data_IF_253941893106
#
_entry.id   IF_253941893106
#
_cell.length_a   1.000
_cell.length_b   1.000
_cell.length_c   1.000
_cell.angle_alpha   90.00
_cell.angle_beta   90.00
_cell.angle_gamma   90.00
#
_symmetry.space_group_name_H-M   'P 1'
#
loop_
_entity.id
_entity.type
_entity.pdbx_description
1 polymer ?
#
# COMPACT_ATOMS: atom_id res chain seq x y z
N UNK A 1 10.86 39.20 -46.27
CA UNK A 1 10.58 39.53 -45.09
C UNK A 1 10.36 38.58 -43.85
N UNK A 2 11.09 38.21 -42.77
CA UNK A 2 11.44 37.97 -41.76
C UNK A 2 12.14 37.89 -40.98
N UNK A 3 12.39 39.26 -40.16
CA UNK A 3 13.18 39.45 -39.46
C UNK A 3 13.20 39.13 -37.63
N UNK A 4 14.00 39.29 -37.17
CA UNK A 4 14.27 38.56 -35.74
C UNK A 4 13.80 37.78 -34.89
N UNK A 5 14.04 36.73 -33.62
CA UNK A 5 14.40 37.07 -32.46
C UNK A 5 15.67 37.18 -31.86
N UNK A 6 15.91 38.04 -30.65
CA UNK A 6 17.43 38.30 -29.86
C UNK A 6 17.44 37.39 -29.41
N UNK A 7 18.29 36.86 -28.63
CA UNK A 7 18.81 35.93 -27.53
C UNK A 7 19.25 37.02 -26.62
N UNK A 8 18.59 37.43 -25.22
CA UNK A 8 19.54 38.19 -23.93
C UNK A 8 18.57 38.31 -22.80
N UNK A 9 18.64 38.12 -21.87
CA UNK A 9 19.78 37.46 -20.83
C UNK A 9 19.10 36.62 -19.49
N UNK A 10 19.95 36.29 -19.04
CA UNK A 10 20.00 35.10 -18.03
C UNK A 10 20.17 36.01 -16.84
N UNK A 11 19.33 37.76 -16.22
CA UNK A 11 19.58 37.68 -15.21
C UNK A 11 18.41 38.57 -14.55
N UNK A 12 16.96 37.93 -14.50
CA UNK A 12 15.77 38.38 -13.97
C UNK A 12 15.21 36.88 -13.24
N UNK A 13 16.19 36.28 -13.02
CA UNK A 13 15.61 34.94 -11.86
C UNK A 13 15.55 34.74 -10.48
N UNK A 14 16.61 35.65 -10.49
CA UNK A 14 17.16 35.04 -8.30
C UNK A 14 16.36 36.21 -7.70
N UNK A 15 15.95 37.92 -8.34
CA UNK A 15 15.84 38.12 -7.06
C UNK A 15 13.93 37.96 -6.64
N UNK A 16 12.89 36.89 -7.43
CA UNK A 16 11.81 37.26 -7.04
C UNK A 16 11.17 35.89 -6.28
N UNK A 17 12.53 34.73 -5.47
CA UNK A 17 12.24 34.25 -4.41
C UNK A 17 12.46 34.70 -3.18
N UNK A 18 12.35 35.88 -2.66
CA UNK A 18 12.24 36.20 -1.52
C UNK A 18 11.03 36.57 -0.98
N UNK A 19 9.68 36.71 -1.60
CA UNK A 19 8.85 37.36 -1.16
C UNK A 19 7.44 36.20 -1.59
N UNK A 20 7.26 35.55 -2.25
CA UNK A 20 6.08 34.18 -2.60
C UNK A 20 6.38 32.95 -1.74
N UNK A 21 4.94 32.92 -0.28
CA UNK A 21 5.28 31.80 -0.24
C UNK A 21 4.32 30.85 -1.29
N UNK A 22 5.12 29.62 -1.62
CA UNK A 22 3.94 28.64 -2.23
C UNK A 22 2.74 29.15 -3.60
N UNK A 23 3.37 29.35 -4.67
CA UNK A 23 3.03 28.24 -5.88
C UNK A 23 3.16 29.14 -6.94
N UNK A 24 4.57 27.72 -7.82
CA UNK A 24 4.51 27.74 -9.55
C UNK A 24 5.77 26.82 -9.52
N UNK A 25 5.96 26.00 -8.97
CA UNK A 25 6.46 24.69 -9.57
C UNK A 25 5.17 23.69 -9.67
N UNK A 26 4.05 23.79 -9.02
CA UNK A 26 2.56 22.98 -9.02
C UNK A 26 2.09 23.23 -10.28
N UNK A 27 1.96 24.59 -10.65
CA UNK A 27 1.02 24.82 -12.25
C UNK A 27 1.69 23.86 -13.43
N UNK A 28 2.69 23.02 -13.47
CA UNK A 28 3.07 22.42 -14.91
C UNK A 28 3.01 20.99 -14.23
N UNK A 29 2.07 20.27 -13.22
CA UNK A 29 2.25 19.00 -13.10
C UNK A 29 0.89 18.84 -13.31
N UNK A 30 0.63 17.87 -14.33
CA UNK A 30 -0.79 17.24 -14.45
C UNK A 30 -1.23 16.65 -13.32
N UNK A 31 -2.92 17.33 -13.04
CA UNK A 31 -3.23 16.17 -11.94
C UNK A 31 -2.99 15.23 -11.16
N UNK A 32 -2.52 14.01 -11.92
CA UNK A 32 -2.69 12.74 -12.02
C UNK A 32 -1.41 12.07 -11.80
N UNK A 33 -0.26 12.22 -11.44
CA UNK A 33 0.80 11.75 -11.70
C UNK A 33 1.98 11.93 -11.08
N UNK A 34 1.79 12.53 -9.83
CA UNK A 34 3.11 13.49 -9.09
C UNK A 34 3.54 12.36 -8.14
N UNK A 35 3.01 11.03 -7.54
CA UNK A 35 3.45 10.56 -6.36
C UNK A 35 4.17 8.99 -6.99
N UNK A 36 2.97 8.16 -7.70
CA UNK A 36 3.69 7.28 -8.04
C UNK A 36 4.85 6.41 -9.24
N UNK A 37 4.67 7.71 -10.52
CA UNK A 37 5.36 7.21 -11.32
C UNK A 37 6.64 7.79 -11.53
N UNK A 38 7.30 9.17 -10.81
CA UNK A 38 8.21 9.69 -10.75
C UNK A 38 8.49 10.76 -11.75
N UNK A 39 9.41 10.95 -12.39
CA UNK A 39 9.52 12.43 -12.98
C UNK A 39 9.56 11.43 -14.92
N UNK A 40 8.31 12.56 -15.41
CA UNK A 40 7.99 11.99 -16.67
C UNK A 40 8.96 12.47 -17.77
N UNK A 41 9.47 11.73 -19.27
CA UNK A 41 10.47 11.57 -19.54
C UNK A 41 11.98 11.10 -19.32
N UNK A 42 12.03 10.93 -17.71
CA UNK A 42 12.78 10.20 -17.45
C UNK A 42 12.71 8.64 -16.51
N UNK A 43 11.77 8.62 -16.05
CA UNK A 43 10.96 7.41 -15.45
C UNK A 43 9.86 6.65 -16.12
N UNK A 44 9.14 7.57 -16.71
CA UNK A 44 8.29 6.92 -17.66
C UNK A 44 7.97 8.03 -18.94
N UNK A 45 6.87 7.39 -19.63
CA UNK A 45 6.28 8.18 -20.89
C UNK A 45 4.72 7.67 -21.10
N UNK A 46 4.24 8.47 -21.70
CA UNK A 46 2.98 8.70 -22.04
C UNK A 46 3.04 8.64 -23.25
N UNK A 47 2.52 7.46 -23.72
CA UNK A 47 2.44 7.21 -25.13
C UNK A 47 1.60 7.81 -26.00
N UNK A 48 1.57 8.32 -27.45
CA UNK A 48 0.29 8.59 -27.99
C UNK A 48 -1.18 8.04 -28.70
N UNK A 49 -1.29 6.81 -28.07
CA UNK A 49 -2.58 6.09 -27.26
C UNK A 49 -2.58 6.73 -25.69
N UNK A 50 -2.24 7.27 -25.33
CA UNK A 50 -2.44 7.66 -23.94
C UNK A 50 -2.02 6.15 -22.77
N UNK A 51 -1.28 5.36 -23.35
CA UNK A 51 -0.95 4.00 -22.49
C UNK A 51 0.61 4.92 -21.79
N UNK A 52 1.33 4.42 -20.54
CA UNK A 52 2.06 4.45 -19.80
C UNK A 52 3.15 3.35 -20.59
N UNK A 53 4.40 3.93 -20.57
CA UNK A 53 5.59 3.33 -20.98
C UNK A 53 6.95 3.44 -20.20
N UNK A 54 7.66 3.22 -20.62
CA UNK A 54 9.11 3.32 -20.64
C UNK A 54 10.30 4.32 -21.19
N UNK A 55 10.81 5.47 -21.46
CA UNK A 55 11.55 5.87 -22.24
C UNK A 55 12.83 4.98 -22.81
N UNK A 56 13.12 5.22 -24.30
CA UNK A 56 14.19 4.46 -24.57
C UNK A 56 15.19 4.24 -23.70
N UNK A 57 16.09 2.85 -24.31
CA UNK A 57 16.90 2.97 -23.20
C UNK A 57 16.77 2.93 -22.10
N UNK A 58 15.78 3.12 -20.92
CA UNK A 58 15.74 2.35 -19.73
C UNK A 58 15.38 1.12 -19.62
N UNK A 59 16.92 1.02 -18.09
CA UNK A 59 17.28 -0.16 -17.69
C UNK A 59 16.70 -0.78 -16.28
N UNK A 60 15.99 -1.62 -16.42
CA UNK A 60 15.51 -1.48 -14.84
C UNK A 60 16.47 -1.79 -13.62
N UNK A 61 17.87 -2.13 -14.12
CA UNK A 61 18.49 -2.61 -12.67
C UNK A 61 19.14 -1.43 -12.76
N UNK A 62 19.49 -0.30 -12.90
CA UNK A 62 19.66 1.17 -12.79
C UNK A 62 19.03 2.12 -13.13
N UNK A 63 17.92 2.11 -13.61
CA UNK A 63 17.02 2.84 -13.83
C UNK A 63 15.87 3.10 -13.06
N UNK A 64 15.65 1.55 -12.49
CA UNK A 64 14.64 1.78 -11.64
C UNK A 64 14.69 2.09 -10.40
N UNK A 65 13.47 2.83 -10.48
CA UNK A 65 12.65 3.29 -9.09
C UNK A 65 11.09 2.92 -8.71
N UNK A 66 11.40 1.80 -7.96
CA UNK A 66 9.87 1.88 -7.76
C UNK A 66 9.74 2.29 -6.30
N UNK A 67 8.42 3.19 -6.26
CA UNK A 67 8.17 3.49 -4.65
C UNK A 67 7.18 2.92 -4.26
N UNK A 68 6.92 1.84 -4.95
CA UNK A 68 5.25 1.19 -4.09
C UNK A 68 4.54 1.83 -3.28
N UNK A 69 4.04 2.82 -3.81
CA UNK A 69 2.59 3.50 -3.44
C UNK A 69 1.66 3.44 -3.04
N UNK A 70 1.45 1.70 -2.44
CA UNK A 70 -0.12 0.77 -2.94
C UNK A 70 -0.97 2.15 -1.70
N UNK A 71 -0.67 3.00 -0.49
CA UNK A 71 -1.58 3.32 0.71
C UNK A 71 -2.46 4.52 -0.28
N UNK A 72 -1.69 5.44 -1.35
CA UNK A 72 -2.28 6.44 -2.17
C UNK A 72 -2.02 6.49 -3.68
N UNK A 73 -2.40 5.41 -3.98
CA UNK A 73 -2.91 4.81 -5.41
C UNK A 73 -4.73 5.07 -5.57
N UNK A 74 -4.72 5.44 -6.63
CA UNK A 74 -6.16 5.16 -6.96
C UNK A 74 -6.75 4.04 -8.09
N UNK A 75 -6.81 3.35 -8.28
CA UNK A 75 -6.81 2.68 -9.68
C UNK A 75 -8.13 3.57 -10.64
N UNK A 76 -8.69 3.95 -10.09
CA UNK A 76 -9.22 4.85 -11.57
C UNK A 76 -9.24 5.96 -11.91
N UNK A 77 -7.74 6.42 -11.25
CA UNK A 77 -6.64 7.24 -12.11
C UNK A 77 -5.09 6.52 -12.42
N UNK A 78 -4.99 5.82 -12.26
CA UNK A 78 -3.75 5.14 -12.56
C UNK A 78 -4.15 4.80 -14.37
N UNK A 79 -2.73 5.34 -15.24
CA UNK A 79 -3.44 5.30 -16.29
C UNK A 79 -2.88 3.70 -16.74
N UNK A 80 -3.26 3.29 -18.02
CA UNK A 80 -3.12 1.92 -18.06
C UNK A 80 -1.96 1.91 -19.28
N UNK A 81 -0.55 0.62 -18.77
CA UNK A 81 0.36 0.36 -19.20
C UNK A 81 0.60 -0.44 -20.76
N UNK A 82 1.81 -0.19 -21.34
CA UNK A 82 1.48 -0.96 -22.62
C UNK A 82 1.96 -2.42 -22.50
N UNK A 83 2.38 -2.85 -21.21
CA UNK A 83 2.53 -4.05 -20.69
C UNK A 83 1.01 -4.61 -20.18
N UNK A 84 0.10 -3.89 -19.65
CA UNK A 84 -0.85 -4.66 -18.75
C UNK A 84 -1.67 -5.79 -20.65
N UNK A 85 -2.56 -6.58 -19.55
CA UNK A 85 -3.09 -7.93 -20.65
C UNK A 85 -4.29 -6.53 -21.12
N UNK A 86 -4.86 -7.26 -22.33
CA UNK A 86 -5.79 -6.52 -23.31
C UNK A 86 -7.38 -6.87 -22.38
N UNK A 87 -7.18 -8.42 -22.12
CA UNK A 87 -8.54 -8.26 -21.03
C UNK A 87 -8.68 -7.78 -19.98
N UNK A 88 -7.70 -6.67 -19.14
CA UNK A 88 -7.18 -6.84 -17.60
C UNK A 88 -8.77 -6.52 -17.11
N UNK A 89 -9.63 -5.66 -17.45
CA UNK A 89 -10.91 -5.22 -17.28
C UNK A 89 -11.91 -6.53 -17.03
N UNK A 90 -11.60 -7.46 -17.85
CA UNK A 90 -12.74 -8.92 -18.10
C UNK A 90 -12.29 -9.55 -16.85
N UNK A 91 -10.78 -9.74 -16.10
CA UNK A 91 -10.25 -10.29 -15.46
C UNK A 91 -10.66 -9.41 -14.03
N UNK A 92 -10.82 -8.22 -13.91
CA UNK A 92 -11.75 -7.65 -12.67
C UNK A 92 -12.65 -7.60 -12.63
N UNK A 93 -13.56 -7.85 -13.41
CA UNK A 93 -14.94 -7.76 -13.96
C UNK A 93 -15.60 -9.14 -12.85
N UNK A 94 -14.39 -10.29 -13.39
CA UNK A 94 -14.76 -11.27 -13.29
C UNK A 94 -14.32 -11.72 -11.63
N UNK A 95 -13.43 -11.23 -11.15
CA UNK A 95 -13.11 -11.05 -9.93
C UNK A 95 -13.92 -10.52 -8.52
N UNK A 96 -14.30 -9.16 -9.23
CA UNK A 96 -15.44 -8.47 -8.52
C UNK A 96 -16.98 -9.29 -8.43
N UNK A 97 -17.01 -10.11 -9.28
CA UNK A 97 -18.43 -11.00 -9.67
C UNK A 97 -18.17 -12.28 -8.16
N UNK A 98 -17.01 -12.34 -7.80
CA UNK A 98 -16.92 -13.32 -7.13
C UNK A 98 -16.65 -12.86 -5.57
N UNK A 99 -16.29 -11.97 -5.30
CA UNK A 99 -15.81 -11.36 -4.51
C UNK A 99 -16.67 -11.14 -3.48
N UNK A 100 -16.64 -12.04 -1.99
CA UNK A 100 -18.02 -12.23 -1.05
C UNK A 100 -17.41 -10.86 -0.26
N UNK A 101 -18.56 -10.23 0.08
CA UNK A 101 -18.37 -9.31 1.23
C UNK A 101 -17.51 -9.49 2.14
N UNK A 102 -16.90 -9.11 3.18
CA UNK A 102 -16.50 -9.43 4.95
C UNK A 102 -16.96 -9.00 5.57
N UNK A 103 -18.17 -9.25 6.10
CA UNK A 103 -19.07 -9.10 7.11
C UNK A 103 -18.42 -8.29 8.09
N UNK A 104 -17.66 -8.77 8.78
CA UNK A 104 -16.98 -8.39 10.15
C UNK A 104 -16.04 -7.04 9.43
N UNK A 105 -15.89 -6.39 8.41
CA UNK A 105 -15.64 -4.95 8.23
C UNK A 105 -15.39 -3.80 8.76
N UNK A 106 -16.61 -3.92 9.55
CA UNK A 106 -16.94 -2.29 10.62
C UNK A 106 -16.80 -2.93 12.38
N UNK A 107 -16.35 -4.36 12.00
CA UNK A 107 -15.60 -4.96 13.90
C UNK A 107 -14.61 -4.35 14.22
N UNK A 108 -15.07 -3.53 15.70
CA UNK A 108 -14.05 -2.91 16.77
C UNK A 108 -14.27 -3.70 18.30
N UNK A 109 -12.96 -4.38 18.32
CA UNK A 109 -12.62 -4.92 19.58
C UNK A 109 -12.02 -4.32 20.47
N UNK A 110 -12.84 -4.23 21.80
CA UNK A 110 -12.22 -3.10 22.89
C UNK A 110 -11.26 -4.24 23.04
N UNK A 111 -9.89 -3.31 23.60
CA UNK A 111 -8.75 -4.63 23.86
C UNK A 111 -8.43 -4.00 25.37
N UNK A 112 -9.25 -3.01 26.36
CA UNK A 112 -8.94 -2.50 27.44
C UNK A 112 -8.84 -3.93 28.07
N UNK A 113 -9.88 -4.43 28.31
CA UNK A 113 -9.89 -5.35 29.40
C UNK A 113 -9.13 -6.77 29.16
N UNK A 114 -8.18 -6.82 28.07
CA UNK A 114 -7.22 -8.26 27.70
C UNK A 114 -5.93 -7.52 27.30
N UNK A 115 -5.22 -6.30 27.37
CA UNK A 115 -4.18 -5.71 27.10
C UNK A 115 -3.27 -6.05 27.92
N UNK A 116 -2.74 -6.84 28.81
CA UNK A 116 -2.12 -7.34 29.74
C UNK A 116 -1.73 -9.07 28.93
N UNK A 117 -2.72 -9.35 28.83
CA UNK A 117 -2.91 -10.80 28.21
C UNK A 117 -1.96 -10.94 26.85
N UNK A 118 -2.88 -10.03 25.63
CA UNK A 118 -2.42 -9.32 24.66
C UNK A 118 -0.92 -9.16 24.26
N UNK A 119 -0.13 -8.20 25.85
CA UNK A 119 1.05 -8.35 25.36
C UNK A 119 1.85 -9.04 25.99
N UNK A 120 1.42 -10.07 26.83
CA UNK A 120 2.06 -11.26 26.94
C UNK A 120 2.31 -12.62 26.33
N UNK A 121 0.96 -12.75 25.28
CA UNK A 121 0.93 -13.49 24.00
C UNK A 121 1.54 -12.77 23.11
N UNK A 122 1.85 -11.29 22.61
CA UNK A 122 2.99 -10.78 21.99
C UNK A 122 4.71 -11.07 22.53
N UNK A 123 4.60 -11.78 23.31
CA UNK A 123 6.03 -12.04 23.66
C UNK A 123 6.64 -12.99 23.14
N UNK A 124 5.58 -14.44 23.64
CA UNK A 124 5.58 -15.30 22.99
C UNK A 124 5.74 -15.82 21.49
N UNK A 125 5.06 -15.27 20.82
CA UNK A 125 4.72 -14.55 19.52
C UNK A 125 5.73 -13.95 19.00
N UNK A 126 6.58 -13.57 18.83
CA UNK A 126 7.96 -12.63 18.53
C UNK A 126 8.96 -13.20 18.52
N UNK A 127 8.97 -14.49 19.59
CA UNK A 127 9.61 -15.63 19.90
C UNK A 127 9.78 -16.26 19.04
N UNK A 128 9.03 -16.62 18.65
CA UNK A 128 8.57 -18.49 17.80
C UNK A 128 7.87 -17.78 16.11
N UNK A 129 7.54 -16.79 16.24
CA UNK A 129 6.62 -16.82 14.50
C UNK A 129 7.66 -16.74 13.66
N UNK A 130 8.37 -15.39 14.00
CA UNK A 130 9.95 -15.67 12.74
C UNK A 130 10.43 -16.92 12.37
N UNK A 131 11.18 -17.47 13.76
CA UNK A 131 11.90 -18.74 13.69
C UNK A 131 10.91 -20.13 12.91
N UNK A 132 9.67 -20.21 13.08
CA UNK A 132 8.88 -20.92 11.77
C UNK A 132 8.41 -20.15 10.70
N UNK A 133 8.25 -19.33 10.29
CA UNK A 133 8.33 -18.34 9.37
C UNK A 133 9.53 -18.30 8.14
N UNK A 134 11.04 -18.49 8.73
CA UNK A 134 11.61 -19.02 8.87
C UNK A 134 12.36 -20.01 8.20
N UNK A 135 11.44 -21.52 8.60
CA UNK A 135 11.75 -22.76 8.54
C UNK A 135 13.32 -23.20 9.17
N UNK A 136 13.47 -22.23 10.70
CA UNK A 136 14.37 -22.50 11.22
C UNK A 136 14.53 -23.83 12.76
N UNK A 137 13.16 -24.23 12.70
CA UNK A 137 12.96 -25.70 13.13
C UNK A 137 12.97 -26.87 12.77
N UNK A 138 13.95 -27.90 13.39
CA UNK A 138 14.42 -28.82 12.63
C UNK A 138 13.15 -30.00 12.90
N UNK A 139 12.08 -29.48 13.74
CA UNK A 139 10.83 -30.29 14.17
C UNK A 139 10.14 -28.88 14.19
N UNK A 140 9.11 -28.29 12.89
CA UNK A 140 8.01 -27.63 13.10
C UNK A 140 7.20 -27.48 14.22
N UNK A 141 6.43 -28.98 13.69
CA UNK A 141 5.10 -29.59 14.87
C UNK A 141 5.57 -29.34 16.29
N UNK A 142 6.44 -29.74 16.55
CA UNK A 142 6.81 -29.53 18.15
C UNK A 142 6.99 -28.58 18.76
N UNK A 143 7.57 -27.34 17.63
CA UNK A 143 7.87 -26.35 17.93
C UNK A 143 6.64 -25.39 17.95
N UNK A 144 5.29 -25.32 17.14
CA UNK A 144 4.04 -25.19 17.09
C UNK A 144 3.35 -25.72 18.40
N UNK A 145 3.72 -26.64 19.07
CA UNK A 145 2.66 -27.36 20.06
C UNK A 145 3.36 -26.87 21.17
N UNK A 146 4.38 -26.21 21.21
CA UNK A 146 5.45 -25.56 22.80
C UNK A 146 4.46 -23.84 22.70
N UNK A 147 4.57 -23.13 21.58
CA UNK A 147 4.18 -22.40 21.17
C UNK A 147 3.01 -21.62 21.88
N UNK A 148 1.95 -22.82 21.50
CA UNK A 148 0.65 -22.92 21.88
C UNK A 148 0.37 -23.30 23.07
N UNK A 149 1.51 -24.13 23.87
CA UNK A 149 1.03 -23.91 25.45
C UNK A 149 1.64 -22.64 26.39
N UNK A 150 3.23 -21.98 25.68
CA UNK A 150 3.19 -20.91 26.24
C UNK A 150 1.82 -19.85 26.20
N UNK A 151 1.37 -19.44 24.63
CA UNK A 151 0.47 -18.66 24.97
C UNK A 151 -0.99 -19.13 25.67
N UNK A 152 -0.76 -20.21 25.92
CA UNK A 152 -2.28 -20.52 26.74
C UNK A 152 -1.95 -20.56 28.10
N UNK A 153 -0.67 -20.40 28.78
CA UNK A 153 -0.08 -20.13 29.97
C UNK A 153 0.09 -18.29 30.10
N UNK A 154 -0.07 -17.31 29.09
CA UNK A 154 0.00 -16.05 28.75
C UNK A 154 -1.60 -15.87 28.20
N UNK A 155 -2.66 -16.31 29.01
CA UNK A 155 -3.93 -15.37 29.10
C UNK A 155 -4.67 -15.99 27.53
N UNK A 156 -4.02 -17.08 26.83
CA UNK A 156 -5.07 -17.08 25.16
C UNK A 156 -6.02 -17.61 25.05
N UNK A 157 -6.83 -18.34 26.34
CA UNK A 157 -8.55 -18.58 26.58
C UNK A 157 -9.19 -17.36 27.13
N UNK A 158 -8.46 -16.90 28.02
CA UNK A 158 -9.46 -15.41 28.26
C UNK A 158 -9.55 -14.26 27.08
N UNK A 159 -8.33 -13.87 26.29
CA UNK A 159 -8.37 -12.89 24.97
C UNK A 159 -9.47 -13.93 24.04
N UNK A 160 -9.00 -15.34 23.85
CA UNK A 160 -10.37 -15.47 22.75
C UNK A 160 -11.63 -15.54 23.79
N UNK A 161 -12.05 -16.22 24.82
CA UNK A 161 -13.66 -15.55 25.03
C UNK A 161 -13.71 -14.23 24.90
N UNK A 162 -13.08 -12.92 25.20
CA UNK A 162 -13.21 -11.82 25.51
C UNK A 162 -13.95 -11.16 24.19
N UNK A 163 -12.70 -11.86 22.92
CA UNK A 163 -13.42 -11.55 21.59
C UNK A 163 -14.37 -11.99 21.28
N UNK A 164 -14.23 -13.19 21.33
CA UNK A 164 -15.82 -14.23 21.00
C UNK A 164 -16.47 -13.63 21.68
N UNK A 165 -16.83 -13.26 22.78
CA UNK A 165 -18.32 -12.43 23.34
C UNK A 165 -18.56 -11.11 22.46
N UNK A 166 -17.43 -10.89 22.22
CA UNK A 166 -17.90 -9.12 21.78
C UNK A 166 -18.11 -9.21 20.13
N UNK A 167 -17.52 -10.48 19.53
CA UNK A 167 -18.22 -10.77 17.73
C UNK A 167 -19.71 -11.19 18.34
N UNK A 168 -19.71 -11.98 18.86
CA UNK A 168 -21.03 -12.64 19.49
C UNK A 168 -22.66 -11.33 19.59
N UNK A 169 -21.86 -10.01 20.25
CA UNK A 169 -22.61 -9.15 20.56
C UNK A 169 -22.85 -8.32 19.06
N UNK A 170 -21.35 -8.18 18.59
CA UNK A 170 -21.84 -7.31 17.47
C UNK A 170 -22.68 -7.90 16.37
N UNK A 171 -22.64 -9.45 16.34
CA UNK A 171 -22.90 -10.58 15.30
C UNK A 171 -24.62 -10.19 15.38
N UNK A 172 -24.95 -10.09 16.93
CA UNK A 172 -26.46 -10.03 17.11
C UNK A 172 -27.18 -8.79 17.21
N UNK A 173 -26.44 -7.69 17.33
CA UNK A 173 -27.09 -6.50 17.02
C UNK A 173 -27.32 -6.13 15.36
N UNK A 174 -26.80 -6.83 14.36
CA UNK A 174 -26.73 -6.48 13.18
C UNK A 174 -27.50 -7.80 12.75
N UNK A 175 -28.00 -8.72 13.61
CA UNK A 175 -28.90 -9.67 12.79
C UNK A 175 -28.02 -10.72 12.49
N UNK A 176 -26.90 -10.62 12.23
CA UNK A 176 -26.20 -11.69 11.27
C UNK A 176 -26.04 -12.84 11.76
N UNK A 177 -26.55 -13.15 13.11
CA UNK A 177 -27.30 -14.48 13.78
C UNK A 177 -28.90 -14.70 13.99
#
# INVERSE_FOLDING_TARGET
MHPNRPRLGLRVVLLRCWHDPFPSCVRSCPPTTPGRFSIEGVDYIITDDGLLDRPEGWDPSKDGLDSNFWAGRMDEFEPRRTTDHPDIDKIYEDLISRAKQYPYETLIIDKDPIESDLAAMAAVLSEYVPQLQYGKFDDPAAAVAEMREKLKAAGYETVRENIQGQVDAWATERGLK
#
